data_IF_295143618733
#
_entry.id   IF_295143618733
#
_cell.length_a   1.000
_cell.length_b   1.000
_cell.length_c   1.000
_cell.angle_alpha   90.00
_cell.angle_beta   90.00
_cell.angle_gamma   90.00
#
_symmetry.space_group_name_H-M   'P 1'
#
loop_
_entity.id
_entity.type
_entity.pdbx_description
1 polymer ?
#
# COMPACT_ATOMS: atom_id res chain seq x y z
N UNK A 1 3.84 3.87 20.10
CA UNK A 1 4.91 4.49 19.47
C UNK A 1 4.00 5.07 18.30
N UNK A 2 3.79 4.36 17.55
CA UNK A 2 3.52 4.95 15.98
C UNK A 2 2.36 5.85 16.29
N UNK A 3 0.98 5.91 16.71
CA UNK A 3 0.01 6.74 17.20
C UNK A 3 0.38 7.87 17.18
N UNK A 4 1.43 8.06 18.37
CA UNK A 4 2.38 9.40 18.64
C UNK A 4 2.66 10.20 17.93
N UNK A 5 3.58 9.22 16.94
CA UNK A 5 4.39 9.58 15.74
C UNK A 5 3.39 10.18 14.46
N UNK A 6 2.45 9.50 14.47
CA UNK A 6 1.45 9.95 13.40
C UNK A 6 0.71 11.29 13.84
N UNK A 7 0.17 11.58 15.04
CA UNK A 7 -0.61 12.45 15.61
C UNK A 7 0.05 13.94 15.69
N UNK A 8 1.37 13.74 15.76
CA UNK A 8 2.04 15.03 15.59
C UNK A 8 2.99 15.20 14.18
N UNK A 9 2.10 14.68 12.93
CA UNK A 9 3.20 14.51 11.74
C UNK A 9 4.68 14.16 11.65
N UNK A 10 4.87 13.20 12.50
CA UNK A 10 6.39 12.48 12.50
C UNK A 10 6.25 11.70 11.83
N UNK A 11 7.59 11.59 11.03
CA UNK A 11 8.30 10.44 10.23
C UNK A 11 9.64 10.46 10.22
N UNK A 12 10.56 9.49 9.79
CA UNK A 12 11.68 9.10 9.78
C UNK A 12 12.48 9.79 8.35
N UNK A 13 11.58 9.54 7.75
CA UNK A 13 11.56 9.71 6.03
C UNK A 13 10.33 10.28 5.81
N UNK A 14 10.32 11.53 5.29
CA UNK A 14 9.33 12.28 4.19
C UNK A 14 8.59 11.08 3.52
N UNK A 15 7.34 10.49 3.92
CA UNK A 15 6.36 9.67 2.70
C UNK A 15 6.12 10.39 1.50
N UNK A 16 5.83 9.37 0.48
CA UNK A 16 5.74 9.96 -1.05
C UNK A 16 4.29 9.08 -1.60
N UNK A 17 3.85 9.72 -2.57
CA UNK A 17 2.99 8.87 -3.48
C UNK A 17 3.26 8.32 -5.03
N UNK A 18 4.05 7.44 -4.30
CA UNK A 18 4.64 6.41 -5.59
C UNK A 18 6.45 7.11 -5.87
N UNK A 19 6.34 8.13 -6.27
CA UNK A 19 7.86 8.67 -6.38
C UNK A 19 8.49 9.74 -5.42
N UNK A 20 9.45 10.11 -5.23
CA UNK A 20 10.16 11.01 -4.43
C UNK A 20 10.13 12.53 -4.83
N UNK A 21 9.40 12.72 -5.89
CA UNK A 21 8.87 13.97 -6.34
C UNK A 21 7.21 14.45 -5.74
N UNK A 22 6.86 13.53 -5.44
CA UNK A 22 5.13 13.35 -5.05
C UNK A 22 5.38 13.20 -3.34
N UNK A 23 5.45 14.06 -2.71
CA UNK A 23 5.71 14.33 -0.85
C UNK A 23 4.27 14.10 -0.29
N UNK A 24 3.96 13.18 0.63
CA UNK A 24 2.99 13.08 1.46
C UNK A 24 2.76 13.79 2.37
N UNK A 25 1.76 14.07 3.12
CA UNK A 25 1.29 14.56 3.78
C UNK A 25 0.02 13.08 4.45
N UNK A 26 -0.02 13.27 6.24
CA UNK A 26 -0.70 12.58 6.79
C UNK A 26 -1.39 12.86 7.86
N UNK A 27 -2.45 12.13 8.28
CA UNK A 27 -2.99 12.59 9.42
C UNK A 27 -3.53 11.30 10.15
N UNK A 28 -4.53 11.18 11.25
CA UNK A 28 -5.07 10.24 11.86
C UNK A 28 -6.56 10.19 10.77
N UNK A 29 -7.09 9.30 10.61
CA UNK A 29 -8.62 9.47 10.15
C UNK A 29 -9.33 10.57 11.17
N UNK A 30 -10.23 11.45 10.72
CA UNK A 30 -11.37 11.86 11.40
C UNK A 30 -12.47 10.96 11.62
N UNK A 31 -13.71 11.27 12.30
CA UNK A 31 -15.02 10.87 12.67
C UNK A 31 -15.92 10.76 11.38
N UNK A 32 -15.26 11.96 10.80
CA UNK A 32 -16.68 12.06 9.73
C UNK A 32 -15.84 12.11 8.07
N UNK A 33 -14.67 11.55 7.97
CA UNK A 33 -13.97 11.39 6.93
C UNK A 33 -14.94 10.11 5.83
N UNK A 34 -15.37 10.10 5.11
CA UNK A 34 -16.22 9.43 3.95
C UNK A 34 -15.56 9.03 3.38
N UNK A 35 -16.23 7.84 2.77
CA UNK A 35 -15.35 7.43 1.15
C UNK A 35 -16.51 7.95 -0.19
N UNK A 36 -15.88 7.89 -1.25
CA UNK A 36 -16.60 8.59 -2.20
C UNK A 36 -17.54 7.44 -2.29
N UNK A 37 -18.75 7.55 -2.82
CA UNK A 37 -19.85 6.68 -3.25
C UNK A 37 -19.42 5.84 -4.64
N UNK A 38 -18.50 5.79 -5.37
CA UNK A 38 -18.18 5.21 -6.96
C UNK A 38 -17.83 4.21 -6.71
N UNK A 39 -18.46 2.78 -7.68
CA UNK A 39 -18.19 1.50 -7.43
C UNK A 39 -17.72 1.45 -9.15
N UNK A 40 -16.26 1.15 -9.06
CA UNK A 40 -15.42 0.76 -10.44
C UNK A 40 -14.76 -0.41 -10.30
N UNK A 41 -14.28 -1.41 -11.73
CA UNK A 41 -13.59 -2.10 -11.98
C UNK A 41 -12.79 -1.64 -12.80
N UNK A 42 -11.89 -1.29 -12.07
CA UNK A 42 -10.06 -1.19 -12.31
C UNK A 42 -9.18 -1.83 -12.81
N UNK A 43 -9.52 -3.04 -13.00
CA UNK A 43 -8.73 -4.60 -13.50
C UNK A 43 -7.65 -4.21 -12.57
N UNK A 44 -6.43 -5.21 -13.55
CA UNK A 44 -4.89 -5.63 -13.02
C UNK A 44 -4.67 -4.58 -12.36
N UNK A 45 -4.07 -4.68 -10.75
CA UNK A 45 -3.39 -3.91 -10.47
C UNK A 45 -2.12 -4.59 -9.58
N UNK A 46 -0.94 -3.86 -9.32
CA UNK A 46 -0.17 -4.23 -8.98
C UNK A 46 -0.38 -4.82 -7.14
N UNK A 47 -0.30 -5.74 -6.71
CA UNK A 47 -0.55 -5.88 -4.79
C UNK A 47 1.07 -5.41 -4.19
N UNK A 48 2.08 -5.87 -4.41
CA UNK A 48 3.16 -6.25 -3.79
C UNK A 48 4.52 -7.11 -4.74
N UNK A 49 5.65 -6.88 -4.58
CA UNK A 49 6.93 -7.42 -4.69
C UNK A 49 7.49 -8.34 -3.73
N UNK A 50 7.48 -9.54 -4.34
CA UNK A 50 8.17 -11.18 -3.19
C UNK A 50 9.32 -10.50 -4.01
N UNK A 51 10.38 -10.09 -3.03
CA UNK A 51 11.57 -10.30 -2.74
C UNK A 51 12.93 -11.43 -2.59
N UNK A 52 13.40 -12.00 -2.85
CA UNK A 52 14.35 -13.09 -2.85
C UNK A 52 14.77 -12.95 -0.95
N UNK A 53 14.49 -14.39 -0.93
CA UNK A 53 15.23 -14.45 0.93
C UNK A 53 16.38 -14.36 0.99
N UNK A 54 17.20 -14.31 0.07
CA UNK A 54 18.82 -14.67 0.46
C UNK A 54 19.89 -13.64 0.07
N UNK A 55 20.33 -12.53 0.74
CA UNK A 55 20.80 -11.30 0.38
C UNK A 55 22.34 -11.76 -0.58
N UNK A 56 22.48 -13.21 -0.36
CA UNK A 56 23.83 -13.40 -1.06
C UNK A 56 23.52 -13.52 -3.07
N UNK A 57 22.04 -13.26 -3.37
CA UNK A 57 21.87 -13.45 -4.38
C UNK A 57 21.82 -11.88 -5.16
N UNK A 58 22.85 -10.73 -5.62
CA UNK A 58 22.61 -9.93 -5.71
C UNK A 58 21.83 -9.55 -7.10
N UNK A 59 21.33 -10.85 -7.69
CA UNK A 59 20.81 -10.47 -9.24
C UNK A 59 19.45 -11.27 -9.51
N UNK A 60 18.80 -11.45 -8.02
CA UNK A 60 17.51 -12.02 -8.08
C UNK A 60 16.81 -10.88 -8.05
N UNK A 61 15.08 -11.15 -8.77
CA UNK A 61 14.66 -10.35 -9.44
C UNK A 61 13.71 -10.26 -8.50
N UNK A 62 13.13 -9.19 -8.10
CA UNK A 62 11.55 -9.06 -7.33
C UNK A 62 10.50 -9.75 -8.15
N UNK A 63 9.63 -10.66 -7.78
CA UNK A 63 8.49 -11.13 -8.59
C UNK A 63 7.30 -10.25 -8.37
N UNK A 64 6.88 -8.99 -9.08
CA UNK A 64 5.52 -8.66 -9.04
C UNK A 64 4.17 -10.05 -8.86
N UNK A 65 3.25 -9.59 -7.60
CA UNK A 65 2.25 -9.79 -7.56
C UNK A 65 0.94 -9.03 -8.19
N UNK A 66 0.46 -9.35 -8.38
CA UNK A 66 -1.40 -8.23 -8.69
C UNK A 66 -3.07 -8.98 -8.11
N UNK A 67 -3.67 -8.54 -8.62
CA UNK A 67 -4.70 -9.09 -8.28
C UNK A 67 -5.65 -8.04 -8.92
N UNK A 68 -7.17 -8.11 -9.64
CA UNK A 68 -7.76 -7.57 -9.99
C UNK A 68 -8.77 -6.33 -8.90
N UNK A 69 -8.03 -5.63 -9.45
CA UNK A 69 -8.81 -4.91 -8.51
C UNK A 69 -10.43 -4.12 -8.80
N UNK A 70 -10.81 -4.11 -7.86
CA UNK A 70 -12.26 -3.33 -7.88
C UNK A 70 -13.01 -2.43 -6.70
N UNK A 71 -13.41 -1.21 -7.00
CA UNK A 71 -13.90 -0.25 -6.07
C UNK A 71 -15.36 -1.10 -5.91
N UNK A 72 -15.53 -0.88 -4.50
CA UNK A 72 -17.23 -1.00 -4.20
C UNK A 72 -17.46 0.58 -3.20
N UNK A 73 -18.03 1.30 -3.85
CA UNK A 73 -18.65 2.60 -2.72
C UNK A 73 -17.48 3.20 -2.07
N UNK A 74 -16.21 3.06 -3.07
CA UNK A 74 -15.04 3.95 -2.78
C UNK A 74 -14.13 3.19 -1.65
N UNK A 75 -14.67 1.65 -1.41
CA UNK A 75 -13.69 1.09 -0.83
C UNK A 75 -12.71 -0.11 -2.05
N UNK A 76 -11.10 -0.03 -1.64
CA UNK A 76 -10.81 -1.52 -2.30
C UNK A 76 -10.58 -2.28 -1.64
N UNK A 77 -10.93 -3.35 -1.56
CA UNK A 77 -10.88 -4.46 -1.12
C UNK A 77 -9.75 -5.59 -1.14
N UNK A 78 -8.46 -5.20 -0.24
CA UNK A 78 -7.42 -5.77 -1.29
C UNK A 78 -7.11 -6.89 -0.29
N UNK A 79 -6.93 -8.34 -1.17
CA UNK A 79 -6.87 -9.58 -0.58
C UNK A 79 -6.02 -10.00 0.26
N UNK A 80 -6.40 -10.82 1.18
CA UNK A 80 -5.27 -11.24 2.73
C UNK A 80 -5.00 -12.25 1.84
N UNK A 81 -5.54 -12.85 1.50
CA UNK A 81 -4.58 -14.18 1.28
C UNK A 81 -2.84 -13.94 0.64
N UNK A 82 -3.20 -13.08 -0.54
CA UNK A 82 -2.11 -12.85 -1.04
C UNK A 82 -0.58 -12.22 -0.18
N UNK A 83 -0.77 -11.90 1.03
CA UNK A 83 -0.03 -11.45 1.93
C UNK A 83 0.83 -12.68 2.37
N UNK A 84 0.35 -13.79 2.53
CA UNK A 84 0.72 -15.03 2.53
C UNK A 84 1.64 -15.90 1.14
N UNK A 85 1.29 -15.18 0.33
CA UNK A 85 2.27 -15.54 -1.00
C UNK A 85 3.45 -15.14 -1.18
N UNK A 86 3.33 -13.85 -1.40
CA UNK A 86 4.09 -12.51 -1.09
C UNK A 86 5.41 -12.74 -0.01
N UNK A 87 4.82 -13.23 1.87
CA UNK A 87 6.08 -13.12 2.83
C UNK A 87 6.60 -14.37 2.83
N UNK A 88 5.59 -15.79 2.35
CA UNK A 88 6.31 -16.88 2.46
C UNK A 88 7.56 -17.39 1.57
#
# INVERSE_FOLDING_TARGET
MFLRRVAKGQCFYRPYLGTRECSLHFSLPEDDDQAIPDTMDIGPMLFDLKYPADPGQKNARAIPYFFNAKLDRGILHVPEYLYKEVDG
#
